data_IF_041759212966
#
_entry.id   IF_041759212966
#
_cell.length_a   1.000
_cell.length_b   1.000
_cell.length_c   1.000
_cell.angle_alpha   90.00
_cell.angle_beta   90.00
_cell.angle_gamma   90.00
#
_symmetry.space_group_name_H-M   'P 1'
#
loop_
_entity.id
_entity.type
_entity.pdbx_description
1 polymer ?
#
# COMPACT_ATOMS: atom_id res chain seq x y z
N UNK A 1 12.47 14.02 10.81
CA UNK A 1 12.35 13.84 10.15
C UNK A 1 14.07 14.66 9.29
N UNK A 2 15.03 14.45 9.15
CA UNK A 2 15.91 15.27 8.49
C UNK A 2 15.55 15.84 6.97
N UNK A 3 14.48 16.47 6.60
CA UNK A 3 14.76 16.97 5.23
C UNK A 3 16.19 18.06 5.27
N UNK A 4 17.01 17.43 4.90
CA UNK A 4 18.32 18.58 4.72
C UNK A 4 18.24 19.19 3.49
N UNK A 5 18.41 20.24 3.15
CA UNK A 5 18.37 20.91 1.64
C UNK A 5 20.04 20.44 1.72
N UNK A 6 20.39 19.66 0.68
CA UNK A 6 21.95 18.88 0.40
C UNK A 6 22.30 19.14 -1.37
N UNK A 7 21.33 20.29 -1.38
CA UNK A 7 21.85 21.42 -2.46
C UNK A 7 23.62 21.27 -2.68
N UNK A 8 23.64 22.07 -2.07
CA UNK A 8 25.41 22.41 -1.72
C UNK A 8 26.19 21.56 -1.19
N UNK A 9 25.95 20.04 -0.69
CA UNK A 9 26.67 18.87 -0.20
C UNK A 9 27.35 18.61 -1.40
N UNK A 10 28.83 18.48 -1.63
CA UNK A 10 29.03 18.95 -3.12
C UNK A 10 29.58 17.47 -3.62
N UNK A 11 29.51 16.59 -2.96
CA UNK A 11 29.06 14.69 -3.45
C UNK A 11 27.18 15.02 -3.55
N UNK A 12 26.58 15.07 -2.72
CA UNK A 12 25.13 15.23 -3.52
C UNK A 12 24.94 15.94 -4.63
N UNK A 13 25.65 17.47 -5.04
CA UNK A 13 25.43 18.74 -5.73
C UNK A 13 26.16 17.80 -7.17
N UNK A 14 27.37 17.29 -6.94
CA UNK A 14 27.91 16.33 -7.99
C UNK A 14 27.01 15.42 -8.34
N UNK A 15 26.39 14.62 -8.00
CA UNK A 15 25.69 13.55 -7.94
C UNK A 15 24.36 14.09 -8.49
N UNK A 16 23.52 14.94 -8.38
CA UNK A 16 22.50 15.73 -8.49
C UNK A 16 22.76 16.69 -9.83
N UNK A 17 23.79 17.17 -9.63
CA UNK A 17 24.30 17.92 -11.22
C UNK A 17 24.30 16.12 -12.81
N UNK A 18 24.92 15.54 -11.72
CA UNK A 18 24.78 13.96 -12.68
C UNK A 18 23.46 13.86 -13.59
N UNK A 19 22.35 13.73 -12.32
CA UNK A 19 20.89 13.34 -12.77
C UNK A 19 20.65 14.93 -13.38
N UNK A 20 21.00 15.81 -12.81
CA UNK A 20 20.21 16.98 -13.88
C UNK A 20 20.72 16.73 -15.16
N UNK A 21 21.93 16.85 -15.43
CA UNK A 21 22.56 16.48 -16.62
C UNK A 21 22.23 15.34 -17.70
N UNK A 22 21.82 14.32 -16.92
CA UNK A 22 21.10 13.29 -17.69
C UNK A 22 19.76 13.54 -17.87
N UNK A 23 18.89 14.00 -16.65
CA UNK A 23 17.67 14.71 -17.36
C UNK A 23 17.65 15.71 -18.20
N UNK A 24 18.77 16.50 -18.15
CA UNK A 24 18.64 17.99 -19.51
C UNK A 24 18.95 17.13 -20.41
N UNK A 25 19.27 16.36 -20.89
CA UNK A 25 20.90 15.67 -21.93
C UNK A 25 18.92 14.60 -22.73
N UNK A 26 18.49 14.05 -21.84
CA UNK A 26 17.38 13.55 -21.95
C UNK A 26 15.73 14.49 -22.57
N UNK A 27 15.87 15.62 -22.06
CA UNK A 27 15.06 16.82 -22.35
C UNK A 27 15.12 17.16 -23.65
N UNK A 28 16.82 17.69 -23.99
CA UNK A 28 17.73 18.09 -25.37
C UNK A 28 17.05 17.16 -26.26
N UNK A 29 17.06 15.45 -26.62
CA UNK A 29 16.84 14.87 -26.86
C UNK A 29 15.68 14.64 -27.79
N UNK A 30 14.80 15.29 -27.13
CA UNK A 30 13.03 15.78 -27.16
C UNK A 30 12.98 15.99 -28.80
N UNK A 31 12.79 15.49 -29.60
CA UNK A 31 11.79 16.21 -31.00
C UNK A 31 10.58 15.66 -30.64
N UNK A 32 10.15 14.77 -29.78
CA UNK A 32 8.52 14.70 -29.07
C UNK A 32 8.64 14.20 -27.93
N UNK A 33 7.64 15.13 -27.28
CA UNK A 33 7.25 15.20 -25.96
C UNK A 33 7.01 13.64 -26.27
N UNK A 34 7.52 12.45 -25.24
CA UNK A 34 6.67 11.46 -24.85
C UNK A 34 5.70 11.51 -24.00
N UNK A 35 4.46 12.06 -24.25
CA UNK A 35 3.30 12.33 -23.13
C UNK A 35 2.71 11.47 -22.99
N UNK A 36 2.26 11.17 -21.88
CA UNK A 36 1.18 10.01 -21.46
C UNK A 36 -0.26 10.28 -22.87
N UNK A 37 0.09 8.67 -23.21
CA UNK A 37 -1.32 8.33 -24.27
C UNK A 37 -2.54 8.52 -23.42
N UNK A 38 -3.11 9.74 -22.87
CA UNK A 38 -4.38 9.95 -22.61
C UNK A 38 -5.62 9.37 -23.06
N UNK A 39 -6.37 9.16 -22.57
CA UNK A 39 -7.63 8.27 -23.10
C UNK A 39 -7.61 7.10 -24.02
N UNK A 40 -6.22 6.57 -23.72
CA UNK A 40 -5.80 5.27 -24.98
C UNK A 40 -5.30 4.33 -23.72
N UNK A 41 -5.62 2.98 -24.31
CA UNK A 41 -5.53 1.43 -23.07
C UNK A 41 -4.34 1.22 -24.19
N UNK A 42 -3.47 0.11 -23.19
CA UNK A 42 -2.49 -0.76 -23.73
C UNK A 42 -2.94 -2.04 -23.15
N UNK A 43 -3.09 -3.24 -24.02
CA UNK A 43 -3.13 -4.76 -23.67
C UNK A 43 -2.14 -5.81 -23.78
N UNK A 44 -0.73 -5.86 -22.92
CA UNK A 44 -0.05 -6.48 -22.82
C UNK A 44 0.08 -7.92 -22.08
N UNK A 45 0.73 -8.93 -22.35
CA UNK A 45 1.04 -10.14 -21.98
C UNK A 45 2.25 -10.20 -21.34
N UNK A 46 2.22 -10.88 -20.17
CA UNK A 46 3.45 -11.14 -19.92
C UNK A 46 4.07 -12.07 -20.12
N UNK A 47 5.70 -12.01 -20.91
CA UNK A 47 6.42 -13.45 -21.43
C UNK A 47 7.53 -13.38 -20.37
N UNK A 48 7.99 -12.68 -19.37
CA UNK A 48 9.03 -13.41 -18.87
C UNK A 48 8.78 -13.15 -17.24
N UNK A 49 9.21 -14.61 -16.58
CA UNK A 49 9.25 -14.00 -14.86
C UNK A 49 9.65 -12.74 -14.33
N UNK A 50 9.24 -12.20 -13.82
CA UNK A 50 9.35 -10.69 -13.09
C UNK A 50 10.52 -10.78 -12.38
N UNK A 51 11.38 -9.68 -12.07
CA UNK A 51 12.53 -9.29 -11.47
C UNK A 51 12.16 -7.93 -11.12
N UNK A 52 12.43 -8.30 -9.77
CA UNK A 52 12.58 -6.22 -8.62
C UNK A 52 14.08 -5.92 -8.88
N UNK A 53 13.82 -4.57 -9.23
CA UNK A 53 14.88 -3.73 -8.82
C UNK A 53 14.29 -2.40 -8.01
N UNK A 54 14.18 -1.12 -8.81
CA UNK A 54 13.28 -0.45 -8.02
C UNK A 54 12.03 -0.04 -8.67
N UNK A 55 11.17 -1.24 -9.20
CA UNK A 55 10.33 -1.28 -9.72
C UNK A 55 9.49 -3.08 -9.60
N UNK A 56 9.03 -3.22 -10.20
CA UNK A 56 8.60 -5.07 -10.69
C UNK A 56 8.49 -4.79 -12.14
N UNK A 57 9.67 -5.67 -12.61
CA UNK A 57 9.73 -5.79 -14.10
C UNK A 57 9.65 -7.19 -14.70
N UNK A 58 8.96 -6.80 -15.87
CA UNK A 58 8.75 -7.86 -17.02
C UNK A 58 8.76 -7.73 -18.50
N UNK A 59 9.36 -8.67 -19.21
CA UNK A 59 8.96 -8.20 -20.68
C UNK A 59 7.65 -8.73 -20.82
N UNK A 60 6.81 -7.63 -21.27
CA UNK A 60 5.47 -7.95 -21.96
C UNK A 60 5.27 -7.81 -23.64
N UNK A 61 3.77 -8.21 -24.03
CA UNK A 61 4.20 -8.38 -25.58
C UNK A 61 2.64 -7.85 -26.10
N UNK A 62 2.21 -6.95 -27.04
CA UNK A 62 1.16 -6.93 -27.56
C UNK A 62 0.69 -7.99 -28.40
N UNK A 63 -0.30 -7.32 -29.15
CA UNK A 63 -1.28 -8.42 -30.00
C UNK A 63 -0.79 -8.78 -30.93
N UNK A 64 0.76 -7.76 -31.70
CA UNK A 64 1.62 -8.15 -32.98
C UNK A 64 2.58 -8.44 -32.10
N UNK A 65 3.27 -8.95 -31.28
CA UNK A 65 4.10 -9.69 -30.82
C UNK A 65 5.52 -8.48 -30.60
N UNK A 66 4.86 -7.35 -30.57
CA UNK A 66 6.12 -6.36 -30.04
C UNK A 66 6.20 -6.63 -28.38
N UNK A 67 7.29 -6.69 -28.79
CA UNK A 67 7.78 -6.78 -26.70
C UNK A 67 8.43 -5.51 -26.31
N UNK A 68 7.65 -5.12 -24.93
CA UNK A 68 8.25 -4.09 -24.55
C UNK A 68 8.89 -4.24 -22.81
N UNK A 69 9.67 -4.09 -22.51
CA UNK A 69 10.33 -3.76 -20.92
C UNK A 69 8.74 -2.87 -20.04
N UNK A 70 7.91 -3.80 -18.99
CA UNK A 70 7.14 -3.28 -18.12
C UNK A 70 7.76 -3.11 -16.83
N UNK A 71 7.33 -2.01 -16.62
CA UNK A 71 7.79 -1.09 -15.37
C UNK A 71 6.35 -1.30 -13.96
N UNK A 72 6.40 -2.35 -13.14
CA UNK A 72 4.96 -1.35 -12.23
C UNK A 72 5.89 -1.20 -11.10
N UNK A 73 5.51 -0.02 -10.59
CA UNK A 73 6.25 0.81 -9.43
C UNK A 73 5.38 1.08 -8.12
N UNK A 74 5.50 1.01 -6.99
CA UNK A 74 4.33 1.45 -5.72
C UNK A 74 4.06 0.03 -5.71
N UNK A 75 4.54 -1.03 -6.32
CA UNK A 75 4.02 -2.50 -5.95
C UNK A 75 4.44 -2.87 -4.12
N UNK A 76 4.21 -3.85 -3.55
CA UNK A 76 4.63 -4.13 -1.93
C UNK A 76 5.44 -4.92 -2.31
N UNK A 77 6.31 -4.97 -0.90
CA UNK A 77 7.65 -5.64 -0.97
C UNK A 77 7.54 -6.85 -1.04
N UNK A 78 8.63 -7.90 -1.38
CA UNK A 78 8.26 -9.15 -1.65
C UNK A 78 8.96 -9.99 -0.49
N UNK A 79 8.99 -9.23 0.89
CA UNK A 79 8.86 -10.06 2.08
C UNK A 79 7.03 -10.20 2.22
N UNK A 80 6.63 -9.47 1.96
CA UNK A 80 5.03 -9.12 1.94
C UNK A 80 4.25 -9.83 0.84
N UNK A 81 4.19 -9.62 -0.75
CA UNK A 81 3.90 -10.13 -1.67
C UNK A 81 5.08 -10.60 -2.52
N UNK A 82 5.44 -11.51 -2.40
CA UNK A 82 6.39 -12.34 -3.82
C UNK A 82 6.28 -11.37 -5.09
N UNK A 83 6.90 -11.26 -5.33
CA UNK A 83 7.52 -10.33 -7.12
C UNK A 83 6.34 -11.18 -7.99
N UNK A 84 6.64 -13.12 -7.84
CA UNK A 84 6.17 -13.54 -8.68
C UNK A 84 4.71 -13.73 -8.71
N UNK A 85 4.20 -13.37 -7.49
CA UNK A 85 2.41 -13.24 -7.22
C UNK A 85 1.86 -11.99 -7.88
N UNK A 86 2.77 -10.60 -7.76
CA UNK A 86 2.31 -9.58 -8.15
C UNK A 86 2.16 -9.16 -9.67
N UNK A 87 3.13 -10.14 -10.55
CA UNK A 87 3.30 -9.90 -11.94
C UNK A 87 3.90 -11.56 -12.42
N UNK A 88 2.45 -12.37 -12.81
CA UNK A 88 2.76 -13.55 -13.25
C UNK A 88 3.35 -13.40 -14.89
N UNK A 89 4.02 -14.81 -14.89
CA UNK A 89 4.34 -14.91 -16.70
C UNK A 89 2.70 -15.34 -17.03
N UNK A 90 2.44 -15.34 -18.53
CA UNK A 90 1.64 -15.22 -19.17
C UNK A 90 -0.26 -14.52 -18.38
N UNK A 91 0.72 -13.66 -17.39
CA UNK A 91 -0.74 -12.77 -17.28
C UNK A 91 -1.04 -11.96 -17.92
N UNK A 92 -2.09 -11.28 -18.33
CA UNK A 92 -2.53 -10.27 -19.26
C UNK A 92 -3.06 -9.34 -18.23
N UNK A 93 -3.07 -8.25 -19.00
CA UNK A 93 -3.68 -6.88 -18.16
C UNK A 93 -3.38 -5.58 -19.10
N UNK A 94 -4.57 -4.68 -18.57
CA UNK A 94 -4.86 -3.48 -19.51
C UNK A 94 -3.89 -2.57 -18.47
N UNK A 95 -3.12 -1.51 -19.33
CA UNK A 95 -2.35 -0.33 -18.79
C UNK A 95 -3.32 0.70 -19.74
N UNK A 96 -3.75 1.35 -18.47
CA UNK A 96 -4.35 2.85 -18.76
C UNK A 96 -3.77 3.78 -19.21
N UNK A 97 -3.41 4.70 -19.86
CA UNK A 97 -2.88 6.30 -20.27
C UNK A 97 -1.58 5.70 -20.43
N UNK A 98 -0.98 4.73 -21.00
CA UNK A 98 0.19 4.31 -20.96
C UNK A 98 1.29 5.38 -21.14
N UNK A 99 2.42 5.05 -20.97
CA UNK A 99 3.54 6.07 -20.36
C UNK A 99 4.44 5.56 -20.68
N UNK A 100 5.20 6.44 -21.91
CA UNK A 100 6.60 5.36 -21.95
C UNK A 100 7.64 6.27 -21.51
N UNK A 101 8.73 5.61 -21.50
CA UNK A 101 10.25 6.28 -21.13
C UNK A 101 10.64 5.91 -21.88
N UNK A 102 11.16 6.78 -22.00
CA UNK A 102 12.78 6.57 -22.80
C UNK A 102 14.12 6.49 -21.95
N UNK A 103 14.72 5.34 -21.74
CA UNK A 103 16.11 5.26 -21.01
C UNK A 103 17.71 6.17 -21.87
N UNK A 104 18.36 6.30 -20.58
CA UNK A 104 19.32 6.93 -21.26
C UNK A 104 20.19 6.43 -22.37
N UNK A 105 19.81 4.40 -23.07
CA UNK A 105 20.26 3.90 -24.26
C UNK A 105 19.20 3.97 -24.94
N UNK A 106 18.42 5.15 -25.40
CA UNK A 106 17.81 5.18 -26.44
C UNK A 106 16.06 4.21 -26.58
N UNK A 107 16.57 3.12 -25.40
CA UNK A 107 15.37 1.93 -25.38
C UNK A 107 14.02 2.45 -24.70
N UNK A 108 12.67 2.33 -24.89
CA UNK A 108 11.43 2.44 -24.48
C UNK A 108 11.29 1.72 -23.70
N UNK A 109 10.67 2.10 -22.46
CA UNK A 109 9.70 1.20 -21.11
C UNK A 109 8.60 1.24 -21.08
N UNK A 110 7.43 0.70 -21.18
CA UNK A 110 6.30 0.55 -20.37
C UNK A 110 6.24 1.06 -18.88
N UNK A 111 6.07 2.30 -18.60
CA UNK A 111 6.09 2.34 -16.86
C UNK A 111 4.90 2.88 -16.42
N UNK A 112 4.55 2.01 -15.27
CA UNK A 112 3.12 2.05 -14.26
C UNK A 112 3.63 3.03 -13.06
N UNK A 113 3.05 3.81 -13.05
CA UNK A 113 3.17 5.06 -11.24
C UNK A 113 2.06 4.39 -10.56
N UNK A 114 0.47 4.28 -11.32
CA UNK A 114 -0.36 4.49 -10.25
C UNK A 114 -0.87 2.83 -10.22
N UNK A 115 -0.98 2.15 -9.35
CA UNK A 115 -1.37 1.21 -8.88
C UNK A 115 -2.95 0.71 -9.37
N UNK A 116 -3.54 1.77 -9.63
CA UNK A 116 -4.77 1.67 -10.35
C UNK A 116 -4.93 1.96 -11.73
N UNK A 117 -3.67 1.98 -12.69
CA UNK A 117 -3.98 2.31 -13.97
C UNK A 117 -3.89 0.71 -14.71
N UNK A 118 -3.81 0.07 -14.13
CA UNK A 118 -3.60 -1.75 -14.50
C UNK A 118 -4.41 -2.73 -13.75
N UNK A 119 -5.14 -3.15 -15.01
CA UNK A 119 -5.99 -3.80 -14.52
C UNK A 119 -5.40 -4.98 -15.38
N UNK A 120 -5.79 -6.22 -13.89
CA UNK A 120 -5.56 -7.72 -14.84
C UNK A 120 -7.13 -8.78 -14.75
N UNK A 121 -6.61 -9.27 -16.21
CA UNK A 121 -7.55 -9.65 -16.97
C UNK A 121 -7.42 -11.03 -16.40
N UNK A 122 -8.67 -11.81 -16.11
CA UNK A 122 -9.01 -13.25 -16.21
C UNK A 122 -8.70 -13.70 -17.69
N UNK A 123 -7.94 -15.28 -17.87
CA UNK A 123 -7.72 -15.42 -19.31
C UNK A 123 -9.13 -15.79 -19.98
N UNK A 124 -10.85 -15.40 -19.59
CA UNK A 124 -11.77 -15.84 -20.03
C UNK A 124 -12.71 -14.33 -20.26
N UNK A 125 -11.63 -13.17 -19.93
CA UNK A 125 -12.76 -12.24 -19.90
C UNK A 125 -12.46 -11.92 -21.54
N UNK A 126 -13.70 -11.00 -21.62
CA UNK A 126 -14.26 -10.97 -23.10
C UNK A 126 -13.50 -10.21 -23.71
N UNK A 127 -12.58 -9.33 -23.06
CA UNK A 127 -11.38 -8.27 -23.59
C UNK A 127 -10.50 -8.82 -24.07
N UNK A 128 -10.31 -10.20 -23.51
CA UNK A 128 -8.77 -10.50 -24.05
C UNK A 128 -8.70 -11.37 -25.16
N UNK A 129 -7.54 -11.30 -26.12
CA UNK A 129 -8.03 -11.66 -27.93
C UNK A 129 -7.66 -13.27 -27.34
N UNK A 130 -8.55 -13.83 -28.96
CA UNK A 130 -8.83 -15.07 -28.85
C UNK A 130 -7.38 -16.01 -29.05
N UNK A 131 -6.39 -15.85 -29.61
CA UNK A 131 -4.64 -16.11 -29.54
C UNK A 131 -4.36 -16.15 -28.27
N UNK A 132 -4.91 -15.35 -26.67
CA UNK A 132 -4.32 -16.09 -25.96
C UNK A 132 -5.08 -16.16 -24.55
N UNK A 133 -6.35 -16.49 -25.47
CA UNK A 133 -6.98 -17.25 -24.46
C UNK A 133 -6.89 -18.70 -24.24
N UNK A 134 -6.29 -19.16 -22.82
CA UNK A 134 -6.11 -20.55 -22.72
C UNK A 134 -7.24 -21.35 -22.26
N UNK A 135 -7.60 -22.41 -22.71
CA UNK A 135 -8.93 -22.91 -22.78
C UNK A 135 -8.92 -23.62 -21.13
N UNK A 136 -10.20 -23.43 -20.62
CA UNK A 136 -10.31 -23.72 -19.09
C UNK A 136 -10.62 -24.96 -18.99
N UNK A 137 -9.30 -25.50 -18.89
CA UNK A 137 -8.94 -26.96 -18.18
C UNK A 137 -9.32 -26.62 -16.81
N UNK A 138 -10.51 -26.94 -16.54
CA UNK A 138 -10.80 -27.29 -14.68
C UNK A 138 -9.65 -28.23 -14.73
N UNK A 139 -8.79 -27.67 -13.53
CA UNK A 139 -8.16 -28.42 -12.60
C UNK A 139 -8.40 -29.76 -12.27
N UNK A 140 -7.29 -31.20 -12.85
CA UNK A 140 -7.36 -31.84 -12.15
C UNK A 140 -7.85 -32.40 -11.01
N UNK A 141 -7.49 -31.30 -9.96
CA UNK A 141 -7.81 -31.30 -8.15
C UNK A 141 -9.14 -30.63 -8.17
N UNK A 142 -10.14 -30.10 -8.81
CA UNK A 142 -11.18 -29.65 -8.21
C UNK A 142 -11.13 -28.23 -7.54
N UNK A 143 -11.65 -27.42 -7.32
CA UNK A 143 -12.01 -26.44 -6.01
C UNK A 143 -11.34 -27.20 -4.66
N UNK A 144 -11.79 -28.38 -4.12
CA UNK A 144 -11.72 -28.60 -3.32
C UNK A 144 -9.66 -29.20 -3.12
N UNK A 145 -9.07 -29.60 -3.92
CA UNK A 145 -8.11 -29.54 -4.49
C UNK A 145 -6.95 -28.37 -3.96
N UNK A 146 -7.59 -27.14 -4.83
CA UNK A 146 -7.18 -26.54 -5.00
C UNK A 146 -6.79 -25.37 -3.44
N UNK A 147 -8.03 -25.48 -2.70
CA UNK A 147 -8.27 -25.18 -1.68
C UNK A 147 -7.36 -25.94 -0.66
N UNK A 148 -7.14 -27.15 -0.89
CA UNK A 148 -6.09 -27.63 -0.17
C UNK A 148 -3.90 -27.42 -0.58
N UNK A 149 -4.39 -27.19 -1.45
CA UNK A 149 -2.96 -26.01 -1.88
C UNK A 149 -2.86 -24.94 -0.90
N UNK A 150 -4.03 -23.84 -1.32
CA UNK A 150 -4.24 -22.98 -0.53
C UNK A 150 -4.14 -23.11 0.88
N UNK A 151 -4.31 -23.97 1.29
CA UNK A 151 -4.30 -24.15 3.37
C UNK A 151 -3.10 -24.89 3.30
N UNK A 152 -2.04 -25.08 2.37
CA UNK A 152 -1.15 -25.70 2.41
C UNK A 152 -0.37 -24.14 2.49
N UNK A 153 -0.63 -23.25 1.32
CA UNK A 153 0.11 -21.94 1.24
C UNK A 153 -0.05 -20.90 2.43
N UNK A 154 -1.14 -21.07 3.50
CA UNK A 154 -1.43 -20.38 4.62
C UNK A 154 -0.25 -21.18 5.95
N UNK A 155 -0.49 -22.03 5.41
CA UNK A 155 0.64 -22.96 6.91
C UNK A 155 1.76 -22.40 6.78
N UNK A 156 2.33 -22.04 5.58
CA UNK A 156 3.35 -21.87 5.36
C UNK A 156 3.54 -20.36 5.51
N UNK A 157 2.70 -19.51 5.59
CA UNK A 157 2.57 -18.17 5.57
C UNK A 157 2.92 -17.63 4.67
N UNK A 158 2.50 -17.95 3.51
CA UNK A 158 2.38 -17.74 1.61
C UNK A 158 1.41 -16.97 1.42
N UNK A 159 1.02 -15.64 2.18
CA UNK A 159 -0.48 -15.30 2.00
C UNK A 159 -1.03 -14.85 0.41
N UNK A 160 0.27 -14.68 -0.27
CA UNK A 160 -0.28 -13.75 -1.90
C UNK A 160 -0.60 -14.86 -2.25
N UNK A 161 0.16 -16.10 -2.23
CA UNK A 161 -0.01 -17.21 -2.89
C UNK A 161 -1.28 -17.99 -2.71
N UNK A 162 -1.44 -17.98 -1.21
CA UNK A 162 -2.92 -18.43 -0.68
C UNK A 162 -4.22 -18.25 -1.51
N UNK A 163 -3.90 -16.79 -1.69
CA UNK A 163 -5.03 -15.52 -2.48
C UNK A 163 -5.65 -16.23 -3.32
N UNK A 164 -4.27 -16.59 -4.00
CA UNK A 164 -4.63 -16.44 -5.68
C UNK A 164 -4.63 -17.93 -5.91
N UNK A 165 -4.57 -19.11 -4.87
CA UNK A 165 -5.35 -20.48 -5.15
C UNK A 165 -6.71 -19.68 -4.17
N UNK A 166 -7.08 -19.41 -3.26
CA UNK A 166 -8.18 -19.67 -2.92
C UNK A 166 -9.93 -19.01 -4.18
N UNK A 167 -8.93 -17.74 -4.61
CA UNK A 167 -9.17 -16.86 -5.50
C UNK A 167 -9.69 -17.82 -6.84
N UNK A 168 -8.73 -19.17 -7.04
CA UNK A 168 -9.04 -20.13 -8.34
C UNK A 168 -10.01 -20.50 -7.82
N UNK A 169 -9.98 -21.24 -6.81
CA UNK A 169 -11.23 -22.30 -6.00
C UNK A 169 -12.69 -21.74 -5.99
N UNK A 170 -12.90 -20.47 -6.19
CA UNK A 170 -14.29 -19.70 -6.34
C UNK A 170 -14.50 -19.81 -7.03
N UNK A 171 -13.73 -19.51 -8.06
CA UNK A 171 -14.10 -19.91 -10.01
C UNK A 171 -13.93 -21.28 -10.32
N UNK A 172 -13.48 -22.30 -9.34
CA UNK A 172 -13.53 -24.04 -9.80
C UNK A 172 -14.79 -24.23 -8.89
N UNK A 173 -15.76 -23.57 -7.99
CA UNK A 173 -16.42 -23.95 -7.27
C UNK A 173 -17.56 -24.78 -7.88
N UNK A 174 -18.33 -26.26 -7.58
CA UNK A 174 -19.00 -26.74 -8.11
C UNK A 174 -20.38 -27.12 -7.35
N UNK A 175 -20.52 -26.34 -5.65
CA UNK A 175 -21.69 -26.18 -5.13
C UNK A 175 -21.14 -25.46 -4.42
N UNK A 176 -22.57 -24.51 -3.77
CA UNK A 176 -22.86 -23.53 -3.01
C UNK A 176 -21.69 -23.41 -1.56
N UNK A 177 -21.43 -24.71 -1.25
CA UNK A 177 -20.64 -25.18 0.25
C UNK A 177 -19.14 -24.90 0.07
N UNK A 178 -18.77 -25.15 -1.47
CA UNK A 178 -17.45 -25.66 -1.68
C UNK A 178 -17.09 -23.83 -2.00
N UNK A 179 -18.15 -22.57 -2.82
CA UNK A 179 -17.72 -21.86 -2.63
C UNK A 179 -17.62 -20.92 -1.28
N UNK A 180 -18.57 -20.94 -0.66
CA UNK A 180 -18.47 -20.46 0.52
C UNK A 180 -17.41 -20.68 1.53
N UNK A 181 -16.83 -22.08 1.61
CA UNK A 181 -15.57 -22.23 2.77
C UNK A 181 -14.50 -21.33 1.59
N UNK A 182 -14.35 -21.35 0.33
CA UNK A 182 -13.34 -20.63 -0.27
C UNK A 182 -13.76 -19.04 0.04
N UNK A 183 -14.72 -18.62 -0.13
CA UNK A 183 -14.62 -17.54 0.37
C UNK A 183 -14.47 -17.35 1.77
N UNK A 184 -14.44 -17.61 3.21
CA UNK A 184 -13.82 -17.55 4.10
C UNK A 184 -12.60 -17.81 4.42
N UNK A 185 -11.81 -18.57 3.51
CA UNK A 185 -10.38 -18.67 3.74
C UNK A 185 -9.62 -17.72 2.92
N UNK A 186 -10.83 -17.02 1.58
CA UNK A 186 -10.17 -15.97 1.08
C UNK A 186 -9.84 -14.69 1.90
N UNK A 187 -10.97 -14.49 2.83
CA UNK A 187 -11.28 -13.43 3.72
C UNK A 187 -10.02 -13.46 4.73
N UNK A 188 -10.05 -14.82 5.46
CA UNK A 188 -8.84 -14.48 6.24
C UNK A 188 -7.46 -14.18 5.58
N UNK A 189 -7.05 -14.57 4.45
CA UNK A 189 -5.62 -14.10 3.97
C UNK A 189 -5.92 -13.19 3.38
N UNK A 190 -7.04 -12.28 2.79
CA UNK A 190 -7.26 -10.64 2.84
C UNK A 190 -7.43 -9.96 3.72
N UNK A 191 -7.71 -10.15 5.45
CA UNK A 191 -6.75 -10.00 6.36
C UNK A 191 -5.58 -10.00 6.80
N UNK A 192 -4.80 -10.89 6.71
CA UNK A 192 -3.45 -11.31 6.54
C UNK A 192 -2.68 -10.56 5.57
N UNK A 193 -3.07 -10.38 4.27
CA UNK A 193 -2.23 -9.27 3.53
C UNK A 193 -3.03 -7.59 3.93
N UNK A 194 -3.63 -7.50 5.15
CA UNK A 194 -3.92 -6.26 5.25
C UNK A 194 -5.08 -5.52 4.14
N UNK A 195 -5.91 -6.10 3.35
CA UNK A 195 -7.25 -6.04 2.54
C UNK A 195 -8.29 -5.87 3.55
N UNK A 196 -8.89 -5.26 4.92
CA UNK A 196 -9.70 -5.87 5.39
C UNK A 196 -11.12 -5.42 5.01
N UNK A 197 -11.45 -4.50 3.75
CA UNK A 197 -12.56 -4.19 3.01
C UNK A 197 -12.91 -5.34 2.22
N UNK A 198 -12.10 -6.09 1.10
CA UNK A 198 -11.99 -7.07 0.63
C UNK A 198 -12.42 -8.76 1.30
N UNK A 199 -11.79 -8.73 2.50
CA UNK A 199 -11.72 -9.29 3.88
C UNK A 199 -13.54 -9.59 4.31
N UNK A 200 -14.00 -8.37 4.67
CA UNK A 200 -15.49 -8.07 4.51
C UNK A 200 -16.16 -8.11 3.60
N UNK A 201 -16.29 -8.23 2.41
CA UNK A 201 -16.83 -8.80 1.47
C UNK A 201 -16.89 -9.75 1.02
N UNK A 202 -15.71 -10.19 1.20
CA UNK A 202 -15.46 -11.99 0.90
C UNK A 202 -16.31 -12.63 2.28
N UNK A 203 -16.35 -12.16 3.73
CA UNK A 203 -16.76 -12.95 5.02
C UNK A 203 -18.58 -12.38 4.65
N UNK A 204 -18.97 -11.78 4.16
CA UNK A 204 -20.42 -11.28 4.08
C UNK A 204 -20.83 -11.93 2.94
N UNK A 205 -20.16 -12.36 1.88
CA UNK A 205 -20.45 -13.21 1.14
C UNK A 205 -21.03 -14.61 1.07
N UNK A 206 -19.82 -14.95 2.04
CA UNK A 206 -20.04 -16.28 2.41
C UNK A 206 -21.04 -16.59 3.98
N UNK A 207 -21.67 -15.50 4.11
CA UNK A 207 -23.01 -15.66 5.27
C UNK A 207 -22.35 -15.99 6.40
N UNK A 208 -21.19 -15.90 6.82
CA UNK A 208 -20.80 -15.79 8.15
C UNK A 208 -22.00 -16.16 9.37
N UNK A 209 -22.88 -15.34 9.31
CA UNK A 209 -24.03 -15.69 10.24
C UNK A 209 -24.69 -16.55 9.83
N UNK A 210 -24.75 -17.27 9.09
CA UNK A 210 -25.44 -18.86 8.80
C UNK A 210 -24.82 -20.05 9.45
N UNK A 211 -23.23 -19.89 9.26
CA UNK A 211 -22.62 -21.11 9.74
C UNK A 211 -22.86 -21.96 10.45
N UNK A 212 -22.61 -23.13 10.81
CA UNK A 212 -22.38 -24.07 12.04
C UNK A 212 -21.36 -23.27 12.34
N UNK A 213 -21.43 -23.22 13.81
CA UNK A 213 -20.18 -22.23 14.87
C UNK A 213 -19.18 -23.31 14.50
N UNK A 214 -19.38 -24.33 14.73
CA UNK A 214 -17.79 -25.36 14.40
C UNK A 214 -17.05 -25.27 13.59
N UNK A 215 -17.03 -24.76 12.05
CA UNK A 215 -16.56 -24.10 11.41
C UNK A 215 -16.01 -23.09 11.22
N UNK A 216 -16.59 -22.34 12.11
CA UNK A 216 -15.90 -20.69 12.25
C UNK A 216 -15.21 -21.00 13.23
N UNK A 217 -14.99 -21.57 14.16
CA UNK A 217 -15.11 -21.70 15.87
C UNK A 217 -13.67 -21.14 16.43
N UNK A 218 -12.28 -21.57 16.02
CA UNK A 218 -11.48 -21.34 16.49
C UNK A 218 -10.44 -19.92 16.03
N UNK A 219 -10.29 -19.31 15.23
CA UNK A 219 -10.12 -18.15 14.35
C UNK A 219 -10.55 -17.04 14.56
N UNK A 220 -12.11 -17.06 14.24
CA UNK A 220 -13.63 -16.21 14.90
C UNK A 220 -13.79 -16.07 15.65
N UNK A 221 -13.25 -16.92 17.13
CA UNK A 221 -13.38 -16.26 18.74
C UNK A 221 -12.69 -15.37 18.93
N UNK A 222 -11.21 -15.78 18.31
CA UNK A 222 -9.92 -14.81 18.98
C UNK A 222 -10.27 -13.71 18.20
N UNK A 223 -10.32 -13.67 17.09
CA UNK A 223 -10.16 -12.22 16.48
C UNK A 223 -11.72 -11.25 16.70
N UNK A 224 -12.65 -12.36 17.01
CA UNK A 224 -13.67 -11.12 17.98
C UNK A 224 -13.68 -11.09 18.84
N UNK A 225 -12.73 -11.73 20.05
CA UNK A 225 -12.39 -11.38 21.75
C UNK A 225 -11.40 -10.09 21.23
N UNK A 226 -10.73 -10.38 20.12
CA UNK A 226 -9.81 -8.94 19.42
C UNK A 226 -10.36 -7.97 19.23
N UNK A 227 -11.16 -7.81 18.50
CA UNK A 227 -12.78 -6.77 18.50
C UNK A 227 -13.30 -6.17 19.23
N UNK A 228 -13.82 -7.01 20.28
CA UNK A 228 -14.26 -6.41 21.84
C UNK A 228 -13.52 -5.47 22.65
N UNK A 229 -12.00 -5.87 22.56
CA UNK A 229 -10.61 -5.31 23.09
C UNK A 229 -10.66 -3.82 22.67
N UNK A 230 -10.73 -3.76 21.12
CA UNK A 230 -10.57 -2.95 20.10
C UNK A 230 -11.88 -1.50 20.16
N UNK A 231 -13.08 -2.01 20.31
CA UNK A 231 -14.10 -1.69 20.68
C UNK A 231 -14.42 -0.93 21.85
N UNK A 232 -14.23 -1.81 22.93
CA UNK A 232 -13.62 -0.87 24.36
C UNK A 232 -12.73 0.01 24.40
N UNK A 233 -11.59 0.33 23.73
CA UNK A 233 -10.76 0.96 23.88
C UNK A 233 -11.11 2.22 22.70
N UNK A 234 -11.74 1.98 21.83
CA UNK A 234 -12.57 3.21 21.11
C UNK A 234 -13.24 4.14 21.56
N UNK A 235 -14.25 3.26 22.60
CA UNK A 235 -15.29 4.38 23.50
C UNK A 235 -14.50 4.90 24.17
N UNK A 236 -13.77 4.37 25.36
CA UNK A 236 -13.43 4.50 26.50
C UNK A 236 -12.27 5.14 27.09
N UNK A 237 -11.03 5.10 25.72
CA UNK A 237 -9.68 5.38 25.76
C UNK A 237 -9.05 4.83 27.07
N UNK A 238 -9.35 3.55 27.67
CA UNK A 238 -8.92 2.32 28.22
C UNK A 238 -7.83 1.16 27.90
N UNK A 239 -6.66 1.34 27.63
CA UNK A 239 -5.56 1.07 27.46
C UNK A 239 -4.57 0.20 28.02
N UNK A 240 -4.31 -0.77 28.20
CA UNK A 240 -3.26 -1.50 28.65
C UNK A 240 -1.80 -0.75 28.43
N UNK A 241 -1.53 -0.32 28.80
CA UNK A 241 -0.07 0.80 28.38
C UNK A 241 0.57 0.34 28.85
N UNK A 242 0.94 -1.19 29.72
CA UNK A 242 2.02 -2.31 29.83
C UNK A 242 2.05 -3.17 28.97
N UNK A 243 1.02 -3.56 28.81
CA UNK A 243 1.16 -4.49 26.75
C UNK A 243 1.51 -3.81 25.72
N UNK A 244 0.93 -2.59 25.37
CA UNK A 244 1.65 -1.37 24.42
C UNK A 244 2.78 -1.39 24.34
N UNK A 245 3.70 -1.27 25.89
CA UNK A 245 4.87 -0.85 25.76
C UNK A 245 5.64 -1.72 25.31
N UNK A 246 5.09 -3.19 25.67
CA UNK A 246 6.32 -4.66 25.32
C UNK A 246 5.46 -4.75 23.79
N UNK A 247 4.54 -4.49 22.87
CA UNK A 247 4.41 -4.79 22.35
C UNK A 247 5.37 -3.51 21.32
N UNK A 248 5.85 -2.49 21.41
CA UNK A 248 6.82 -1.40 21.02
C UNK A 248 8.16 -1.77 21.55
N UNK A 249 8.60 -3.05 21.93
CA UNK A 249 9.85 -3.93 21.91
C UNK A 249 10.56 -4.22 20.81
N UNK A 250 9.95 -4.82 20.57
CA UNK A 250 9.98 -5.27 18.85
C UNK A 250 10.79 -4.35 18.09
N UNK A 251 11.67 -4.06 17.09
CA UNK A 251 11.46 -3.01 15.90
C UNK A 251 11.05 -4.06 14.95
N UNK A 252 10.65 -3.66 14.25
CA UNK A 252 10.05 -2.33 14.00
C UNK A 252 8.66 -2.33 14.78
N UNK A 253 8.47 -1.10 15.61
CA UNK A 253 7.47 -1.19 17.04
C UNK A 253 5.95 -1.15 16.39
N UNK A 254 5.36 -2.44 16.29
CA UNK A 254 3.87 -2.46 16.25
C UNK A 254 2.93 -2.81 17.45
N UNK A 255 2.34 -1.75 17.43
CA UNK A 255 1.15 -1.50 18.50
C UNK A 255 0.13 -2.04 18.39
N UNK A 256 -0.68 -2.79 18.48
CA UNK A 256 -2.45 -3.51 18.24
C UNK A 256 -3.00 -2.58 19.34
N UNK A 257 -3.38 -1.24 19.65
CA UNK A 257 -4.66 -0.57 19.76
C UNK A 257 -5.60 0.27 18.49
N UNK A 258 -7.16 0.57 19.28
CA UNK A 258 -7.85 1.04 18.48
C UNK A 258 -7.78 2.75 18.94
N UNK A 259 -8.17 3.53 18.10
CA UNK A 259 -7.81 5.19 18.11
C UNK A 259 -8.70 5.44 19.23
N UNK A 260 -9.01 6.30 19.77
CA UNK A 260 -9.63 7.18 20.95
C UNK A 260 -9.49 8.75 20.75
N UNK A 261 -10.54 9.26 20.22
CA UNK A 261 -10.69 10.70 20.13
C UNK A 261 -12.23 11.63 20.82
N UNK A 262 -12.40 10.33 21.81
CA UNK A 262 -13.85 11.22 21.92
C UNK A 262 -14.24 12.46 22.76
N UNK A 263 -13.23 12.51 23.51
CA UNK A 263 -13.18 14.28 24.54
C UNK A 263 -12.71 15.14 23.30
N UNK A 264 -12.46 15.25 21.66
CA UNK A 264 -12.23 16.12 21.42
C UNK A 264 -12.46 16.13 19.83
N UNK A 265 -12.54 17.18 19.35
CA UNK A 265 -12.97 16.97 17.89
C UNK A 265 -12.30 18.15 17.07
N UNK A 266 -12.69 17.74 15.31
CA UNK A 266 -11.57 19.30 14.50
C UNK A 266 -12.17 20.07 14.14
N UNK A 267 -12.07 21.76 14.48
CA UNK A 267 -12.79 22.63 14.00
C UNK A 267 -11.64 23.72 12.88
N UNK A 268 -12.95 24.58 13.06
CA UNK A 268 -11.88 25.24 12.09
C UNK A 268 -11.44 26.42 13.10
N UNK A 269 -9.98 26.75 13.18
CA UNK A 269 -9.30 27.37 13.63
C UNK A 269 -9.01 29.23 13.25
N UNK A 270 -9.60 30.14 14.06
CA UNK A 270 -8.99 31.32 13.30
C UNK A 270 -7.83 31.34 12.59
N UNK A 271 -7.27 31.84 11.78
CA UNK A 271 -5.92 31.97 11.28
C UNK A 271 -5.23 30.31 11.08
N UNK A 272 -5.50 29.52 11.38
CA UNK A 272 -4.44 28.51 11.47
C UNK A 272 -5.22 27.02 10.87
N UNK A 273 -6.05 27.49 10.44
CA UNK A 273 -6.37 26.09 9.20
C UNK A 273 -7.67 25.50 10.42
N UNK A 274 -7.33 24.01 9.94
CA UNK A 274 -7.88 23.05 11.26
C UNK A 274 -6.73 22.69 12.77
N UNK A 275 -7.67 22.87 13.82
CA UNK A 275 -7.57 22.81 15.39
C UNK A 275 -8.30 21.45 15.85
N UNK A 276 -7.55 21.45 16.97
CA UNK A 276 -8.30 20.34 17.49
C UNK A 276 -8.95 20.64 19.40
N UNK A 277 -10.47 20.92 19.52
CA UNK A 277 -10.32 21.37 20.59
C UNK A 277 -11.38 20.55 21.45
N UNK A 278 -11.54 20.44 22.84
CA UNK A 278 -11.98 19.92 23.87
C UNK A 278 -13.16 19.51 23.91
N UNK A 279 -14.63 18.99 24.02
CA UNK A 279 -15.91 18.98 23.51
C UNK A 279 -16.41 18.87 24.96
N UNK A 280 -15.58 18.37 25.94
CA UNK A 280 -15.71 18.15 27.59
C UNK A 280 -14.66 18.88 28.63
N UNK A 281 -15.16 19.49 30.20
CA UNK A 281 -13.83 19.80 30.14
C UNK A 281 -13.05 18.65 30.76
N UNK A 282 -11.60 19.45 30.78
CA UNK A 282 -10.51 18.12 30.95
C UNK A 282 -9.63 18.47 31.71
N UNK A 283 -8.97 17.46 32.70
CA UNK A 283 -8.24 17.76 33.98
C UNK A 283 -6.67 17.07 33.27
N UNK A 284 -5.89 17.57 34.24
CA UNK A 284 -4.44 17.42 33.65
C UNK A 284 -4.21 16.47 33.58
N UNK A 285 -3.45 15.17 33.16
CA UNK A 285 -3.20 13.76 33.25
C UNK A 285 -4.32 12.93 32.52
N UNK A 286 -5.29 13.18 31.84
CA UNK A 286 -6.37 12.94 31.55
C UNK A 286 -6.20 12.89 29.97
N UNK A 287 -6.57 11.59 29.28
CA UNK A 287 -6.31 10.80 27.88
C UNK A 287 -7.34 12.01 26.86
N UNK A 288 -6.56 12.52 26.36
CA UNK A 288 -7.25 13.40 24.94
C UNK A 288 -7.28 12.33 23.76
N UNK A 289 -5.96 12.25 23.10
CA UNK A 289 -6.05 11.68 22.00
C UNK A 289 -4.94 10.36 21.98
N UNK A 290 -5.57 9.07 21.58
CA UNK A 290 -4.62 8.04 21.17
C UNK A 290 -4.80 7.66 19.99
N UNK A 291 -4.35 8.14 18.71
CA UNK A 291 -4.45 7.34 17.23
C UNK A 291 -3.35 6.62 16.82
N UNK A 292 -3.65 5.60 16.01
CA UNK A 292 -2.99 4.79 15.26
C UNK A 292 -2.76 5.79 13.84
N UNK A 293 -0.97 5.47 13.85
CA UNK A 293 -1.18 6.24 12.75
C UNK A 293 -1.76 5.58 11.56
N UNK A 294 -1.77 6.23 10.70
CA UNK A 294 -2.24 5.54 9.50
C UNK A 294 -1.55 5.12 8.44
N UNK A 295 -0.42 4.78 8.04
CA UNK A 295 1.12 4.44 7.90
C UNK A 295 2.22 5.04 8.55
N UNK A 296 3.25 3.81 8.76
CA UNK A 296 3.93 4.77 9.74
C UNK A 296 5.39 3.68 8.97
N UNK A 297 6.63 4.55 8.63
CA UNK A 297 7.83 3.78 8.22
C UNK A 297 8.74 3.80 9.75
N UNK A 298 9.80 2.97 9.47
CA UNK A 298 10.71 2.95 11.19
C UNK A 298 11.68 3.44 10.36
N UNK A 299 12.87 4.28 10.26
CA UNK A 299 14.21 4.42 10.06
C UNK A 299 15.11 4.73 10.99
N UNK A 300 14.83 4.07 12.16
CA UNK A 300 15.99 4.06 12.79
C UNK A 300 17.60 3.57 12.84
N UNK A 301 18.59 4.09 13.01
CA UNK A 301 19.84 3.33 13.06
C UNK A 301 19.84 1.93 13.02
N UNK A 302 19.12 1.08 14.13
CA UNK A 302 19.07 -0.23 14.05
C UNK A 302 18.11 -0.62 13.63
N UNK A 303 17.18 -0.03 12.46
CA UNK A 303 16.64 -0.72 11.20
C UNK A 303 17.51 -1.89 10.94
N UNK A 304 17.09 -3.32 10.68
CA UNK A 304 17.70 -4.26 10.25
C UNK A 304 17.92 -4.81 8.73
N UNK A 305 16.64 -3.98 8.51
CA UNK A 305 16.45 -4.17 6.68
C UNK A 305 17.24 -2.65 6.72
N UNK A 306 17.86 -1.64 6.85
CA UNK A 306 18.62 -0.59 6.37
C UNK A 306 18.04 0.00 5.27
N UNK A 307 16.57 0.14 5.21
CA UNK A 307 16.13 0.73 3.86
C UNK A 307 16.12 2.37 3.99
N UNK A 308 17.88 2.81 3.95
CA UNK A 308 17.97 4.23 3.29
C UNK A 308 17.49 4.23 2.27
N UNK A 309 16.36 4.62 1.75
CA UNK A 309 15.36 5.35 0.66
C UNK A 309 15.54 6.93 0.42
N UNK A 310 16.36 7.18 -0.94
CA UNK A 310 16.67 8.29 -1.46
C UNK A 310 15.27 8.95 -2.02
N UNK A 311 14.17 9.47 -1.83
CA UNK A 311 13.40 10.04 -2.68
C UNK A 311 13.55 11.25 -3.64
N UNK A 312 13.74 11.06 -4.51
CA UNK A 312 14.07 12.85 -5.34
C UNK A 312 12.89 12.96 -6.17
N UNK A 313 11.95 14.51 -5.86
CA UNK A 313 11.14 14.81 -6.69
C UNK A 313 11.50 15.53 -7.77
N UNK A 314 11.66 15.55 -8.73
CA UNK A 314 12.50 16.19 -9.87
C UNK A 314 11.51 17.25 -10.31
N UNK A 315 10.24 17.72 -9.68
CA UNK A 315 9.52 19.01 -9.72
C UNK A 315 9.73 20.22 -9.12
N UNK A 316 9.87 19.68 -7.72
CA UNK A 316 10.63 20.60 -6.18
C UNK A 316 11.72 20.97 -6.50
N UNK A 317 12.70 19.81 -7.20
CA UNK A 317 14.06 19.25 -6.78
C UNK A 317 14.58 19.16 -5.42
N UNK A 318 13.50 18.84 -4.70
CA UNK A 318 14.19 18.02 -3.27
C UNK A 318 14.13 16.84 -3.32
N UNK A 319 15.10 16.65 -2.53
CA UNK A 319 15.73 15.11 -1.93
C UNK A 319 14.98 14.64 -0.54
N UNK A 320 14.56 13.90 -0.80
CA UNK A 320 14.50 13.19 0.91
C UNK A 320 15.18 11.79 1.16
N UNK A 321 15.45 11.68 2.50
CA UNK A 321 16.16 10.91 2.71
C UNK A 321 15.49 10.08 3.80
N UNK A 322 15.41 8.76 4.03
CA UNK A 322 14.85 8.02 5.27
C UNK A 322 13.93 6.96 4.57
N UNK A 323 12.46 6.92 5.48
CA UNK A 323 11.54 5.77 5.18
C UNK A 323 10.29 6.54 4.56
N UNK A 324 10.72 7.79 4.01
CA UNK A 324 9.75 8.40 3.37
C UNK A 324 8.84 7.50 1.90
N UNK A 325 9.92 6.86 1.00
CA UNK A 325 9.81 6.52 -0.13
C UNK A 325 8.80 4.55 0.26
N UNK A 326 9.32 4.47 0.99
CA UNK A 326 8.35 2.88 1.60
C UNK A 326 7.18 3.60 2.26
N UNK A 327 6.87 4.81 2.82
CA UNK A 327 6.24 5.55 3.51
C UNK A 327 4.89 5.43 2.29
N UNK A 328 5.39 6.18 1.18
CA UNK A 328 4.29 6.63 -0.04
C UNK A 328 3.93 5.21 -0.56
N UNK A 329 4.81 4.12 -0.79
CA UNK A 329 4.33 2.61 -0.75
C UNK A 329 3.14 2.04 -0.73
N UNK A 330 3.32 2.16 0.84
CA UNK A 330 2.20 1.58 2.13
C UNK A 330 1.28 2.35 2.03
N UNK A 331 1.01 3.75 1.86
CA UNK A 331 -0.08 4.26 1.73
C UNK A 331 -0.80 4.32 0.62
N UNK A 332 -0.13 4.14 -0.56
CA UNK A 332 -0.81 4.44 -2.38
C UNK A 332 -1.25 2.52 -2.16
N UNK A 333 -0.43 1.66 -1.51
CA UNK A 333 -1.09 0.25 -1.43
C UNK A 333 -2.52 0.28 -0.25
N UNK A 334 -2.67 0.87 0.49
CA UNK A 334 -3.85 0.65 0.83
C UNK A 334 -5.03 1.64 0.70
N UNK A 335 -4.37 3.04 0.09
CA UNK A 335 -5.83 3.59 -0.34
C UNK A 335 -6.51 2.55 -1.64
N UNK A 336 -5.30 2.15 -2.22
CA UNK A 336 -5.99 1.49 -3.77
C UNK A 336 -6.76 -0.10 -2.62
N UNK A 337 -6.18 -0.48 -1.74
CA UNK A 337 -6.95 -2.02 -1.30
C UNK A 337 -8.23 -1.40 -0.28
N UNK A 338 -8.63 -0.23 0.27
CA UNK A 338 -9.32 0.54 1.29
C UNK A 338 -9.84 1.96 0.88
N UNK A 339 -11.21 1.70 -0.12
CA UNK A 339 -11.52 3.21 -0.90
C UNK A 339 -12.06 3.70 0.31
N UNK A 340 -12.98 2.93 1.78
CA UNK A 340 -13.63 3.79 2.30
C UNK A 340 -12.53 4.83 3.10
N UNK A 341 -11.41 3.62 3.83
CA UNK A 341 -10.25 4.20 4.67
C UNK A 341 -9.39 5.56 3.92
N UNK A 342 -9.40 5.54 2.74
CA UNK A 342 -9.10 6.17 1.53
C UNK A 342 -9.78 7.95 1.69
N UNK A 343 -11.20 7.53 2.14
CA UNK A 343 -12.11 9.17 2.33
C UNK A 343 -11.83 10.20 3.47
N UNK A 344 -10.88 9.54 4.69
CA UNK A 344 -10.19 10.14 5.83
C UNK A 344 -8.86 11.14 5.23
N UNK A 345 -8.06 9.82 4.26
CA UNK A 345 -6.60 10.50 3.78
C UNK A 345 -6.84 11.47 2.59
N UNK A 346 -8.33 11.75 2.19
CA UNK A 346 -8.90 12.38 1.04
C UNK A 346 -9.02 14.04 1.36
N UNK A 347 -9.57 13.93 2.84
CA UNK A 347 -10.02 15.15 3.71
C UNK A 347 -8.54 15.65 4.61
N UNK A 348 -7.09 15.33 4.50
CA UNK A 348 -5.64 15.76 4.70
C UNK A 348 -5.83 17.19 3.87
N UNK A 349 -4.86 18.00 4.58
CA UNK A 349 -4.62 19.22 3.88
C UNK A 349 -3.17 18.87 2.99
N UNK A 350 -3.93 19.40 1.42
CA UNK A 350 -2.94 19.17 0.47
C UNK A 350 -2.19 20.56 -0.29
N UNK A 351 -2.93 21.46 0.53
CA UNK A 351 -2.06 22.63 -0.50
C UNK A 351 -2.87 23.51 -1.57
N UNK A 352 -2.49 23.30 -2.47
CA UNK A 352 -3.15 24.36 -3.55
C UNK A 352 -3.10 22.93 -4.72
N UNK A 353 -2.87 21.65 -4.81
CA UNK A 353 -3.16 20.34 -5.52
C UNK A 353 -4.87 20.54 -5.35
N UNK A 354 -5.30 20.26 -7.08
CA UNK A 354 -6.87 20.19 -7.19
C UNK A 354 -6.14 19.15 -7.66
N UNK A 355 -7.41 17.67 -7.48
CA UNK A 355 -6.98 16.60 -8.41
C UNK A 355 -7.73 16.34 -9.54
N UNK A 356 -6.87 16.27 -10.61
CA UNK A 356 -7.43 15.90 -11.98
C UNK A 356 -8.54 15.03 -11.86
N UNK A 357 -9.77 15.51 -12.70
CA UNK A 357 -10.74 14.65 -13.33
C UNK A 357 -10.63 13.17 -13.72
N UNK A 358 -10.92 12.44 -12.76
CA UNK A 358 -10.34 10.85 -13.35
C UNK A 358 -11.69 9.62 -14.30
N UNK A 359 -11.19 9.14 -14.84
CA UNK A 359 -12.63 8.35 -15.80
C UNK A 359 -13.29 7.59 -14.99
N UNK A 360 -14.43 8.14 -14.89
CA UNK A 360 -15.82 7.63 -13.90
C UNK A 360 -16.04 6.14 -14.22
N UNK A 361 -15.89 5.47 -14.99
CA UNK A 361 -16.07 4.25 -15.65
C UNK A 361 -15.16 3.06 -14.99
N UNK A 362 -14.13 2.87 -14.21
CA UNK A 362 -13.24 2.33 -13.16
C UNK A 362 -13.30 2.93 -11.99
N UNK A 363 -12.88 1.74 -10.66
CA UNK A 363 -12.18 1.94 -9.68
C UNK A 363 -11.80 3.38 -9.47
N UNK A 364 -11.69 4.02 -8.35
CA UNK A 364 -11.34 6.03 -8.32
C UNK A 364 -9.86 5.43 -7.83
N UNK A 365 -8.82 6.45 -8.75
CA UNK A 365 -7.54 6.33 -9.73
C UNK A 365 -6.39 7.00 -8.43
N UNK A 366 -5.66 5.95 -7.48
CA UNK A 366 -5.16 6.54 -6.77
C UNK A 366 -3.90 7.55 -7.46
N UNK A 367 -3.87 8.81 -7.12
CA UNK A 367 -3.17 10.03 -7.72
C UNK A 367 -2.08 9.63 -6.51
N UNK A 368 -1.23 9.29 -7.15
CA UNK A 368 0.83 9.34 -6.50
C UNK A 368 0.88 11.01 -6.04
N UNK A 369 0.90 11.91 -7.20
CA UNK A 369 1.36 13.53 -6.98
C UNK A 369 0.64 14.06 -5.48
N UNK A 370 -0.47 13.30 -5.85
CA UNK A 370 -1.62 14.16 -4.59
C UNK A 370 -1.15 13.27 -3.60
N UNK A 371 -1.11 12.03 -3.36
CA UNK A 371 -0.77 11.21 -2.20
C UNK A 371 0.59 12.06 -1.94
N UNK A 372 1.86 12.30 -2.73
CA UNK A 372 3.15 12.54 -2.16
C UNK A 372 2.78 14.02 -1.33
N UNK A 373 2.26 14.85 -2.29
CA UNK A 373 1.61 16.52 -1.81
C UNK A 373 1.23 16.66 -0.14
N UNK A 374 0.44 15.23 0.26
CA UNK A 374 -0.05 15.07 1.44
C UNK A 374 0.97 14.32 2.22
N UNK A 375 1.64 13.80 2.02
CA UNK A 375 2.92 13.17 2.79
C UNK A 375 3.76 14.33 3.47
N UNK A 376 4.21 15.19 2.18
CA UNK A 376 4.88 16.14 2.27
C UNK A 376 4.69 17.08 3.34
N UNK A 377 2.97 17.06 3.69
CA UNK A 377 2.41 18.66 4.01
C UNK A 377 1.91 17.84 5.66
N UNK A 378 1.81 16.91 5.77
CA UNK A 378 0.94 16.29 6.87
C UNK A 378 1.84 15.18 7.70
N UNK A 379 3.21 14.46 7.32
CA UNK A 379 4.06 13.81 7.56
C UNK A 379 4.52 14.55 8.73
N UNK A 380 5.31 13.86 9.93
CA UNK A 380 6.20 14.33 10.87
C UNK A 380 7.10 12.43 11.32
N UNK A 381 8.43 12.98 11.98
CA UNK A 381 9.50 11.75 12.40
C UNK A 381 9.24 12.23 13.70
N UNK A 382 8.42 11.02 14.37
CA UNK A 382 8.85 10.92 16.02
C UNK A 382 10.26 10.10 16.10
N UNK A 383 11.09 10.87 17.58
CA UNK A 383 11.72 9.46 17.85
C UNK A 383 11.27 8.54 18.39
N UNK A 384 11.85 7.52 18.33
CA UNK A 384 11.42 6.34 19.70
C UNK A 384 11.49 7.27 21.20
N UNK A 385 10.19 7.45 21.66
CA UNK A 385 10.44 7.69 23.09
C UNK A 385 11.05 6.76 24.00
N UNK A 386 12.50 6.60 24.80
CA UNK A 386 12.31 6.11 25.68
C UNK A 386 12.69 6.49 27.58
N UNK A 387 12.55 6.05 28.30
CA UNK A 387 12.40 6.76 29.29
C UNK A 387 14.26 7.35 29.63
N UNK A 388 14.80 7.04 28.90
CA UNK A 388 16.33 7.53 29.08
C UNK A 388 16.41 9.17 28.24
N UNK A 389 15.70 9.31 27.06
CA UNK A 389 15.83 9.96 25.91
C UNK A 389 15.17 11.19 26.58
N UNK A 390 13.61 11.10 27.50
CA UNK A 390 13.02 11.71 28.37
C UNK A 390 13.22 12.42 29.48
N UNK A 391 14.34 11.60 30.18
CA UNK A 391 14.70 12.43 31.13
C UNK A 391 16.59 12.94 30.78
N UNK A 392 17.17 12.58 29.92
CA UNK A 392 17.56 13.47 29.12
C UNK A 392 17.10 15.17 28.54
N UNK A 393 16.11 14.98 28.44
CA UNK A 393 15.63 16.10 28.05
C UNK A 393 14.53 16.96 28.96
N UNK A 394 14.19 16.79 29.92
CA UNK A 394 14.24 17.24 30.98
C UNK A 394 15.76 17.68 31.99
N UNK A 395 16.57 16.96 31.82
CA UNK A 395 17.93 17.73 32.36
C UNK A 395 18.69 18.65 31.78
N UNK A 396 18.41 18.86 30.20
CA UNK A 396 18.69 19.67 29.22
C UNK A 396 18.11 20.96 29.15
N UNK A 397 17.12 20.32 29.67
CA UNK A 397 15.67 21.94 30.25
C UNK A 397 16.02 22.63 31.25
N UNK A 398 16.54 21.77 32.35
CA UNK A 398 16.82 22.39 33.73
C UNK A 398 18.15 23.10 33.83
N UNK A 399 18.74 22.69 32.90
CA UNK A 399 20.34 23.76 32.50
C UNK A 399 20.20 24.59 31.88
N UNK A 400 19.21 24.99 30.75
CA UNK A 400 19.18 26.13 30.36
C UNK A 400 17.92 27.09 30.89
N UNK A 401 17.64 27.05 32.09
CA UNK A 401 16.99 27.95 32.87
C UNK A 401 17.41 28.47 34.14
#
# INVERSE_FOLDING_TARGET
MDTKDVSDVGYFAAMLQTYQNAADQASKRKGQQVGHHRGSMALPRTLTPPQRMTAVMAIVEDEQGTAVLLQLYHQPEDSAVPTQEILQKGAICIVKEPFFKCSTDGTYSLRVDHVSDIIWLDGWDDRVPSKWRVPFLAPSDGSKGIRGQGNKAVKNQEWAKAERLYSHSVLCAGTWEEEQIAYLNHSLVNLKLGRPEKAMKDAAWARVDVLPPEKCLFYAKRDLERAKERLHEQKTGDYDFRRMYKQAEPMPPLVDCANFSTPVEVRKSPGRGKGLFTTVPISVGELLLCEKAFAYSYAGEDDPVRSFSVLMNMSTKKVTVGGQAHLIMQIVQKLYHGPVQSCEFRELYCGDYNTPRVFEEYDPVVDLFWVEKIISLNVFGAPCTSRATIINSVSDMNEKT
#
